data_IF_393069940291
#
_entry.id   IF_393069940291
#
_cell.length_a   1.000
_cell.length_b   1.000
_cell.length_c   1.000
_cell.angle_alpha   90.00
_cell.angle_beta   90.00
_cell.angle_gamma   90.00
#
_symmetry.space_group_name_H-M   'P 1'
#
loop_
_entity.id
_entity.type
_entity.pdbx_description
1 polymer ?
#
# COMPACT_ATOMS: atom_id res chain seq x y z
N UNK A 1 -21.15 -8.69 28.48
CA UNK A 1 -20.83 -7.56 28.14
C UNK A 1 -21.18 -7.05 26.46
N UNK A 2 -22.46 -6.31 26.04
CA UNK A 2 -22.39 -6.23 24.97
C UNK A 2 -21.55 -6.06 23.54
N UNK A 3 -21.33 -6.59 22.64
CA UNK A 3 -20.41 -6.36 21.64
C UNK A 3 -20.35 -4.69 20.72
N UNK A 4 -21.49 -4.59 20.86
CA UNK A 4 -21.72 -3.02 20.06
C UNK A 4 -20.81 -1.98 21.12
N UNK A 5 -20.43 -2.18 22.09
CA UNK A 5 -19.88 -1.16 23.31
C UNK A 5 -18.37 -1.04 21.74
N UNK A 6 -17.94 -2.25 21.95
CA UNK A 6 -16.65 -2.39 21.23
C UNK A 6 -16.17 -1.73 19.80
N UNK A 7 -17.29 -1.80 19.45
CA UNK A 7 -18.09 -1.35 17.47
C UNK A 7 -18.29 0.10 17.46
N UNK A 8 -18.52 0.29 19.01
CA UNK A 8 -19.09 2.02 18.73
C UNK A 8 -17.17 2.62 19.12
N UNK A 9 -16.49 1.80 19.66
CA UNK A 9 -14.81 2.47 19.77
C UNK A 9 -14.26 2.37 18.48
N UNK A 10 -14.61 1.77 17.31
CA UNK A 10 -13.69 1.51 15.98
C UNK A 10 -14.39 3.26 15.33
N UNK A 11 -13.37 4.04 15.12
CA UNK A 11 -13.54 5.63 14.67
C UNK A 11 -13.82 4.96 13.19
N UNK A 12 -13.17 4.04 12.19
CA UNK A 12 -13.29 4.13 10.59
C UNK A 12 -14.17 2.75 10.57
N UNK A 13 -15.11 2.71 10.45
CA UNK A 13 -15.82 1.78 10.04
C UNK A 13 -16.87 1.96 9.01
N UNK A 14 -17.01 1.36 7.90
CA UNK A 14 -18.58 1.32 7.20
C UNK A 14 -19.87 1.08 7.39
N UNK A 15 -20.90 0.67 6.45
CA UNK A 15 -21.99 0.53 6.93
C UNK A 15 -22.58 -1.06 6.75
N UNK A 16 -23.69 -1.45 7.57
CA UNK A 16 -24.02 -2.96 7.58
C UNK A 16 -23.06 -3.84 8.35
N UNK A 17 -22.38 -3.40 9.80
CA UNK A 17 -21.88 -3.66 10.69
C UNK A 17 -22.33 -4.71 11.32
N UNK A 18 -22.41 -6.32 11.25
CA UNK A 18 -23.24 -7.00 12.66
C UNK A 18 -21.68 -7.55 13.77
N UNK A 19 -22.21 -7.04 14.62
CA UNK A 19 -21.47 -7.73 15.69
C UNK A 19 -22.12 -8.69 16.43
N UNK A 20 -22.17 -9.95 17.05
CA UNK A 20 -22.76 -10.70 17.58
C UNK A 20 -21.83 -10.51 19.07
N UNK A 21 -23.13 -10.90 20.15
CA UNK A 21 -22.60 -10.88 21.99
C UNK A 21 -21.47 -11.96 21.79
N UNK A 22 -20.49 -11.13 22.85
CA UNK A 22 -19.48 -11.68 23.01
C UNK A 22 -17.48 -11.25 21.79
N UNK A 23 -17.73 -10.16 20.88
CA UNK A 23 -17.15 -9.38 20.32
C UNK A 23 -16.56 -8.36 20.99
N UNK A 24 -15.06 -8.41 20.90
CA UNK A 24 -14.32 -7.95 21.94
C UNK A 24 -13.38 -7.44 21.03
N UNK A 25 -13.02 -5.80 21.58
CA UNK A 25 -11.81 -5.35 21.14
C UNK A 25 -10.88 -5.18 22.57
N UNK A 26 -9.57 -5.67 22.83
CA UNK A 26 -9.00 -5.49 23.79
C UNK A 26 -8.05 -4.16 24.15
N UNK A 27 -7.20 -3.73 22.69
CA UNK A 27 -6.10 -3.06 22.86
C UNK A 27 -6.84 -1.97 20.61
N UNK A 28 -6.69 -0.86 21.06
CA UNK A 28 -6.16 -0.31 19.51
C UNK A 28 -7.61 0.22 18.79
N UNK A 29 -8.71 0.25 19.36
CA UNK A 29 -9.77 0.55 18.22
C UNK A 29 -9.63 1.44 18.01
N UNK A 30 -9.04 2.11 18.02
CA UNK A 30 -8.14 3.42 16.68
C UNK A 30 -7.68 3.28 15.75
N UNK A 31 -7.17 2.27 15.96
CA UNK A 31 -5.99 1.35 15.00
C UNK A 31 -6.87 0.34 14.06
N UNK A 32 -8.20 -0.22 14.18
CA UNK A 32 -8.87 -0.91 13.33
C UNK A 32 -9.90 -0.48 12.16
N UNK A 33 -9.87 -0.55 11.11
CA UNK A 33 -10.68 -0.32 9.90
C UNK A 33 -11.68 -1.29 9.20
N UNK A 34 -12.63 -1.17 9.77
CA UNK A 34 -13.58 -1.84 8.96
C UNK A 34 -14.30 -1.18 7.61
N UNK A 35 -14.70 -2.07 6.91
CA UNK A 35 -15.14 -1.82 5.46
C UNK A 35 -16.69 -1.78 5.73
N UNK A 36 -17.62 -2.54 5.04
CA UNK A 36 -19.02 -2.44 4.75
C UNK A 36 -19.61 -4.14 4.58
N UNK A 37 -20.81 -4.23 5.15
CA UNK A 37 -21.33 -5.94 4.93
C UNK A 37 -20.23 -6.88 5.92
N UNK A 38 -20.13 -6.42 6.47
CA UNK A 38 -19.41 -7.13 7.75
C UNK A 38 -20.04 -7.95 9.00
N UNK A 39 -19.57 -9.00 8.89
CA UNK A 39 -20.44 -9.93 10.13
C UNK A 39 -19.38 -10.44 11.47
N UNK A 40 -19.24 -10.10 12.03
CA UNK A 40 -18.22 -10.68 13.12
C UNK A 40 -18.62 -11.57 14.13
N UNK A 41 -18.99 -12.68 14.22
CA UNK A 41 -19.82 -12.96 15.63
C UNK A 41 -18.95 -12.81 17.08
N UNK A 42 -18.68 -13.83 17.85
CA UNK A 42 -18.00 -14.11 19.01
C UNK A 42 -16.24 -13.67 18.61
N UNK A 43 -15.99 -12.75 17.82
CA UNK A 43 -14.59 -12.50 17.59
C UNK A 43 -13.72 -11.66 18.60
N UNK A 44 -12.50 -12.02 18.79
CA UNK A 44 -11.59 -10.96 19.60
C UNK A 44 -10.40 -10.30 18.61
N UNK A 45 -10.37 -9.00 19.16
CA UNK A 45 -9.46 -8.37 17.89
C UNK A 45 -8.23 -7.66 19.25
N UNK A 46 -7.50 -7.77 19.10
CA UNK A 46 -5.75 -7.16 19.64
C UNK A 46 -5.49 -6.43 18.96
N UNK A 47 -5.50 -5.33 18.45
CA UNK A 47 -4.59 -4.78 17.48
C UNK A 47 -3.97 -3.36 18.34
N UNK A 48 -2.78 -3.21 17.49
CA UNK A 48 -1.91 -2.18 18.39
C UNK A 48 -1.84 -0.76 18.32
N UNK A 49 -1.07 -0.20 19.34
CA UNK A 49 -1.30 1.43 18.53
C UNK A 49 -0.62 1.95 18.14
N UNK A 50 0.27 1.99 17.37
CA UNK A 50 1.09 2.47 16.60
C UNK A 50 1.02 1.25 15.10
N UNK A 51 1.34 0.15 15.20
CA UNK A 51 1.91 -0.14 13.94
C UNK A 51 1.06 -1.73 13.53
N UNK A 52 0.57 -2.12 14.60
CA UNK A 52 -0.14 -3.50 14.67
C UNK A 52 -1.52 -3.43 13.83
N UNK A 53 -2.27 -2.18 12.79
CA UNK A 53 -2.99 -1.74 12.20
C UNK A 53 -3.58 -3.21 12.01
N UNK A 54 -5.31 -3.03 12.03
CA UNK A 54 -6.10 -3.89 11.97
C UNK A 54 -7.09 -3.73 10.48
N UNK A 55 -7.18 -4.15 9.32
CA UNK A 55 -8.09 -3.64 8.45
C UNK A 55 -8.67 -4.92 8.02
N UNK A 56 -10.38 -4.37 8.06
CA UNK A 56 -11.24 -5.65 7.36
C UNK A 56 -12.19 -4.94 6.60
N UNK A 57 -12.06 -5.27 5.12
CA UNK A 57 -12.52 -4.98 3.94
C UNK A 57 -14.23 -5.52 4.25
N UNK A 58 -14.68 -5.03 2.91
CA UNK A 58 -16.23 -4.70 2.67
C UNK A 58 -16.16 -6.62 2.66
N UNK A 59 -17.48 -7.40 3.12
CA UNK A 59 -17.74 -8.67 2.71
C UNK A 59 -16.87 -9.57 3.92
N UNK A 60 -15.70 -9.61 4.34
CA UNK A 60 -14.93 -10.23 4.92
C UNK A 60 -16.44 -10.59 6.41
N UNK A 61 -16.13 -11.73 6.68
CA UNK A 61 -16.69 -12.01 7.78
C UNK A 61 -16.09 -13.43 8.45
N UNK A 62 -16.48 -13.61 9.75
CA UNK A 62 -15.81 -14.45 10.63
C UNK A 62 -17.55 -15.33 11.43
N UNK A 63 -16.35 -16.71 11.31
CA UNK A 63 -17.29 -17.64 12.00
C UNK A 63 -16.38 -16.75 13.74
N UNK A 64 -17.39 -18.21 14.64
CA UNK A 64 -17.16 -17.96 16.06
C UNK A 64 -15.88 -18.12 17.09
N UNK A 65 -15.67 -17.22 17.55
CA UNK A 65 -14.39 -16.99 18.09
C UNK A 65 -13.00 -17.34 17.29
N UNK A 66 -13.41 -16.11 16.85
CA UNK A 66 -12.36 -15.93 15.78
C UNK A 66 -11.13 -15.02 16.68
N UNK A 67 -9.93 -15.06 16.86
CA UNK A 67 -8.99 -14.61 17.34
C UNK A 67 -7.90 -13.69 15.97
N UNK A 68 -7.90 -12.16 16.02
CA UNK A 68 -6.91 -11.39 15.06
C UNK A 68 -6.00 -10.68 16.40
N UNK A 69 -4.60 -11.11 16.47
CA UNK A 69 -3.38 -10.51 17.00
C UNK A 69 -2.64 -9.82 16.42
N UNK A 70 -2.50 -8.60 16.92
CA UNK A 70 -1.70 -7.61 15.75
C UNK A 70 -0.06 -7.49 16.71
N UNK A 71 -0.65 -7.66 18.19
CA UNK A 71 0.41 -7.78 19.21
C UNK A 71 1.14 -8.84 19.46
N UNK A 72 2.41 -8.94 19.73
CA UNK A 72 2.95 -10.03 20.46
C UNK A 72 4.14 -9.15 21.38
N UNK A 73 4.74 -10.63 22.25
CA UNK A 73 5.99 -10.37 23.06
C UNK A 73 7.36 -10.78 22.38
N UNK A 74 8.32 -9.57 22.53
CA UNK A 74 9.52 -10.41 22.30
C UNK A 74 9.82 -12.06 23.11
N UNK A 75 10.02 -12.76 22.34
CA UNK A 75 10.27 -14.02 22.85
C UNK A 75 12.40 -13.92 23.03
N UNK A 76 12.78 -13.07 22.72
CA UNK A 76 14.23 -13.17 22.87
C UNK A 76 14.34 -12.68 23.87
N UNK A 77 13.37 -11.97 24.81
CA UNK A 77 13.51 -11.09 26.16
C UNK A 77 13.39 -12.02 27.20
N UNK A 78 13.29 -11.99 28.01
CA UNK A 78 13.77 -12.74 29.00
C UNK A 78 12.30 -11.85 30.92
N UNK A 79 12.18 -12.24 31.66
CA UNK A 79 11.75 -11.87 32.48
C UNK A 79 10.74 -10.88 32.53
N UNK A 80 10.94 -9.75 33.59
CA UNK A 80 10.03 -8.14 33.07
C UNK A 80 10.17 -7.69 31.90
N UNK A 81 11.76 -7.58 31.13
CA UNK A 81 11.63 -7.43 29.59
C UNK A 81 10.66 -8.20 28.95
N UNK A 82 10.74 -9.14 29.28
CA UNK A 82 9.38 -9.72 27.43
C UNK A 82 7.63 -9.53 28.22
N UNK A 83 7.59 -9.15 29.74
CA UNK A 83 6.40 -8.52 29.84
C UNK A 83 5.87 -6.94 29.14
N UNK A 84 7.22 -6.20 29.13
CA UNK A 84 7.43 -4.96 28.76
C UNK A 84 7.16 -4.55 27.19
N UNK A 85 8.52 -5.48 26.63
CA UNK A 85 8.50 -5.46 25.14
C UNK A 85 7.77 -6.11 24.35
N UNK A 86 7.05 -5.03 23.44
CA UNK A 86 5.68 -5.32 22.56
C UNK A 86 6.24 -5.30 21.29
N UNK A 87 5.80 -6.24 20.62
CA UNK A 87 6.03 -5.65 19.10
C UNK A 87 4.77 -5.92 18.25
N UNK A 88 4.17 -4.69 17.45
CA UNK A 88 2.83 -4.94 16.53
C UNK A 88 3.25 -5.07 15.26
N UNK A 89 2.46 -6.06 14.42
CA UNK A 89 2.31 -6.47 12.99
C UNK A 89 1.06 -5.82 12.24
N UNK A 90 0.92 -5.33 11.58
CA UNK A 90 -0.42 -4.97 10.64
C UNK A 90 -1.29 -6.64 10.49
N UNK A 91 -2.50 -6.45 10.50
CA UNK A 91 -3.05 -7.65 9.59
C UNK A 91 -3.95 -6.86 8.68
N UNK A 92 -4.20 -7.51 7.72
CA UNK A 92 -4.92 -7.15 6.50
C UNK A 92 -5.93 -8.11 5.85
N UNK A 93 -7.08 -8.55 6.13
CA UNK A 93 -8.19 -9.19 5.65
C UNK A 93 -9.43 -8.36 4.89
N UNK A 94 -8.50 -8.80 3.54
CA UNK A 94 -8.95 -8.43 1.92
C UNK A 94 -10.71 -9.09 2.03
N UNK A 95 -11.22 -8.17 0.86
CA UNK A 95 -12.85 -8.23 0.72
C UNK A 95 -13.22 -9.62 0.18
N UNK A 96 -14.34 -10.00 1.45
CA UNK A 96 -15.32 -11.02 0.92
C UNK A 96 -14.14 -12.13 1.32
N UNK A 97 -12.97 -12.18 2.12
CA UNK A 97 -12.31 -13.28 3.06
C UNK A 97 -13.35 -13.87 3.93
N UNK A 98 -13.19 -15.23 4.07
CA UNK A 98 -14.13 -15.98 5.11
C UNK A 98 -12.95 -16.48 6.08
N UNK A 99 -13.03 -16.34 7.34
CA UNK A 99 -12.46 -17.13 8.56
C UNK A 99 -13.34 -17.75 9.93
N UNK A 100 -12.76 -18.68 9.25
CA UNK A 100 -13.79 -19.73 10.08
C UNK A 100 -14.00 -20.21 11.59
N UNK A 101 -14.66 -20.24 12.49
CA UNK A 101 -15.15 -20.73 13.77
C UNK A 101 -13.56 -21.27 14.00
N UNK A 102 -12.92 -20.44 15.24
CA UNK A 102 -11.79 -20.47 16.16
C UNK A 102 -10.36 -20.68 15.43
N UNK A 103 -10.59 -19.52 14.21
CA UNK A 103 -9.15 -19.44 13.83
C UNK A 103 -8.63 -18.71 14.33
N UNK A 104 -7.17 -18.29 14.31
CA UNK A 104 -6.13 -17.61 14.80
C UNK A 104 -5.35 -17.08 13.98
N UNK A 105 -5.63 -15.48 13.40
CA UNK A 105 -4.51 -14.92 12.64
C UNK A 105 -3.86 -13.97 13.47
N UNK A 106 -1.93 -14.07 13.40
CA UNK A 106 -1.35 -13.46 13.80
C UNK A 106 -0.85 -12.07 12.94
N UNK A 107 -0.29 -10.91 13.74
CA UNK A 107 0.43 -10.32 13.02
C UNK A 107 1.29 -10.51 12.28
N UNK A 108 1.20 -9.27 11.02
CA UNK A 108 2.18 -9.50 9.73
C UNK A 108 1.26 -10.48 8.73
N UNK A 109 0.27 -10.43 9.23
CA UNK A 109 -0.73 -11.91 8.06
C UNK A 109 -1.49 -10.84 6.90
N UNK A 110 -1.69 -10.63 5.35
CA UNK A 110 -2.29 -10.72 4.47
C UNK A 110 -3.35 -11.77 4.04
N UNK A 111 -4.47 -11.47 4.41
CA UNK A 111 -5.60 -12.77 3.99
C UNK A 111 -5.92 -12.12 2.67
N UNK A 112 -5.64 -12.58 1.16
CA UNK A 112 -6.24 -12.10 0.17
C UNK A 112 -7.74 -12.12 -0.11
N UNK A 113 -8.20 -11.63 -1.14
CA UNK A 113 -9.77 -11.32 -1.18
C UNK A 113 -10.45 -13.10 -1.46
N UNK A 114 -11.37 -13.07 -1.15
CA UNK A 114 -12.31 -14.49 -1.28
C UNK A 114 -11.82 -15.79 -0.49
N UNK A 115 -10.39 -15.18 -0.05
CA UNK A 115 -9.81 -16.61 0.94
C UNK A 115 -10.88 -17.31 1.62
N UNK A 116 -10.23 -18.11 2.03
CA UNK A 116 -11.17 -18.69 3.21
C UNK A 116 -9.88 -19.39 3.95
N UNK A 117 -10.26 -19.24 5.41
CA UNK A 117 -8.94 -19.33 6.52
C UNK A 117 -10.52 -20.69 7.66
N UNK A 118 -9.66 -22.15 7.37
CA UNK A 118 -10.36 -23.03 8.00
C UNK A 118 -10.69 -23.18 9.30
N UNK A 119 -11.64 -23.43 9.72
CA UNK A 119 -11.77 -23.67 11.55
C UNK A 119 -10.51 -24.11 12.01
N UNK A 120 -10.64 -23.90 13.14
CA UNK A 120 -9.21 -23.83 13.91
C UNK A 120 -7.98 -23.42 13.93
N UNK A 121 -7.88 -22.60 12.54
CA UNK A 121 -6.55 -22.66 11.70
C UNK A 121 -5.52 -21.75 13.01
N UNK A 122 -3.90 -21.77 12.72
CA UNK A 122 -3.27 -20.61 12.90
C UNK A 122 -2.56 -19.80 11.72
N UNK A 123 -2.80 -19.29 11.67
CA UNK A 123 -2.66 -18.20 10.25
C UNK A 123 -1.44 -17.56 10.52
N UNK A 124 -0.08 -18.15 10.12
CA UNK A 124 1.67 -16.74 10.39
C UNK A 124 1.63 -16.34 9.24
N UNK A 125 1.12 -16.94 7.71
CA UNK A 125 1.83 -16.01 6.51
C UNK A 125 0.68 -15.75 5.68
N UNK A 126 1.17 -15.00 4.85
CA UNK A 126 -0.15 -14.56 3.82
C UNK A 126 -0.78 -15.56 3.08
N UNK A 127 -2.64 -15.34 3.00
CA UNK A 127 -3.22 -16.16 2.31
C UNK A 127 -3.17 -15.42 0.95
N UNK A 128 -3.08 -16.73 -0.10
CA UNK A 128 -3.89 -16.17 -1.66
C UNK A 128 -4.78 -15.59 -2.00
N UNK A 129 -5.31 -15.24 -2.25
CA UNK A 129 -6.76 -14.14 -3.18
C UNK A 129 -7.56 -16.12 -3.73
N UNK A 130 -8.38 -16.12 -3.22
CA UNK A 130 -9.41 -17.19 -3.75
C UNK A 130 -8.37 -18.90 -3.24
N UNK A 131 -7.92 -18.80 -1.88
CA UNK A 131 -7.18 -19.91 -1.62
C UNK A 131 -8.49 -20.36 -0.42
N UNK A 132 -8.43 -21.67 -0.26
CA UNK A 132 -8.68 -22.31 1.18
C UNK A 132 -7.39 -22.68 1.88
N UNK A 133 -7.31 -22.31 2.57
CA UNK A 133 -6.13 -22.45 3.58
C UNK A 133 -6.73 -23.37 5.39
N UNK A 134 -5.65 -24.43 6.03
CA UNK A 134 -6.17 -24.60 6.75
C UNK A 134 -4.91 -25.43 8.00
N UNK A 135 -5.25 -25.87 9.29
CA UNK A 135 -3.97 -26.33 10.05
C UNK A 135 -3.66 -25.11 11.21
N UNK A 136 -2.76 -26.12 12.14
CA UNK A 136 -1.55 -25.45 12.94
C UNK A 136 -0.79 -25.90 12.54
N UNK A 137 0.47 -24.99 11.96
CA UNK A 137 0.46 -23.93 11.16
C UNK A 137 -0.36 -23.74 9.98
N UNK A 138 -1.48 -23.31 9.73
CA UNK A 138 -1.85 -23.16 8.49
C UNK A 138 -1.36 -23.48 7.18
N UNK A 139 -2.12 -24.39 6.54
CA UNK A 139 -1.39 -24.23 4.24
C UNK A 139 -2.20 -24.43 3.60
N UNK A 140 -1.76 -24.12 2.55
CA UNK A 140 -2.75 -24.20 1.45
C UNK A 140 -3.83 -25.40 1.34
N UNK A 141 -4.65 -25.39 1.27
CA UNK A 141 -5.60 -27.20 0.86
C UNK A 141 -5.86 -27.20 -0.28
N UNK A 142 -7.15 -26.03 -1.26
CA UNK A 142 -7.45 -25.70 -2.59
C UNK A 142 -7.56 -24.53 -2.97
N UNK A 143 -7.35 -24.17 -4.59
CA UNK A 143 -7.48 -23.20 -4.87
C UNK A 143 -9.44 -23.16 -4.99
N UNK A 144 -10.06 -22.10 -5.38
CA UNK A 144 -11.45 -22.02 -5.33
C UNK A 144 -11.44 -21.80 -6.79
N UNK A 145 -12.65 -22.64 -7.40
CA UNK A 145 -12.75 -22.60 -8.63
C UNK A 145 -13.80 -21.70 -8.73
N UNK A 146 -13.64 -20.88 -9.55
CA UNK A 146 -14.01 -19.81 -10.32
C UNK A 146 -15.25 -20.07 -11.55
N UNK A 147 -16.61 -20.34 -11.95
CA UNK A 147 -17.31 -20.76 -12.86
C UNK A 147 -17.45 -19.11 -13.62
N UNK A 148 -17.32 -19.70 -14.94
CA UNK A 148 -17.54 -18.29 -15.18
C UNK A 148 -19.53 -17.33 -15.36
N UNK A 149 -20.38 -18.73 -14.83
CA UNK A 149 -21.62 -18.27 -14.16
C UNK A 149 -22.00 -17.15 -13.16
N UNK A 150 -20.47 -17.12 -12.13
CA UNK A 150 -20.65 -16.40 -10.85
C UNK A 150 -20.05 -15.21 -11.61
N UNK A 151 -19.04 -14.95 -12.60
CA UNK A 151 -17.75 -13.48 -12.71
C UNK A 151 -19.63 -12.57 -13.67
N UNK A 152 -20.31 -13.45 -14.23
CA UNK A 152 -21.36 -12.51 -15.15
C UNK A 152 -22.78 -11.95 -14.15
N UNK A 153 -22.96 -12.51 -13.11
CA UNK A 153 -23.65 -12.07 -11.92
C UNK A 153 -23.62 -11.02 -11.19
N UNK A 154 -22.19 -11.19 -10.58
CA UNK A 154 -21.53 -9.71 -10.18
C UNK A 154 -20.96 -8.44 -10.75
N UNK A 155 -20.91 -9.12 -12.50
CA UNK A 155 -20.66 -7.88 -13.29
C UNK A 155 -21.92 -6.81 -13.14
N UNK A 156 -23.08 -7.82 -13.79
CA UNK A 156 -24.71 -7.34 -13.83
C UNK A 156 -25.08 -6.96 -12.49
N UNK A 157 -25.07 -7.21 -11.45
CA UNK A 157 -25.10 -6.78 -10.20
C UNK A 157 -24.29 -5.45 -10.20
N UNK A 158 -23.20 -5.02 -10.66
CA UNK A 158 -22.25 -4.12 -10.22
C UNK A 158 -22.50 -3.14 -11.35
N UNK A 159 -22.64 -3.51 -12.22
CA UNK A 159 -23.59 -2.43 -13.59
C UNK A 159 -25.28 -2.23 -13.13
N UNK A 160 -26.05 -2.65 -12.30
CA UNK A 160 -26.87 -1.99 -11.70
C UNK A 160 -27.49 -1.28 -10.61
N UNK A 161 -25.83 -0.98 -9.35
CA UNK A 161 -25.57 -0.29 -8.51
C UNK A 161 -25.24 1.18 -8.76
N UNK A 162 -24.74 0.67 -10.67
CA UNK A 162 -24.18 2.37 -10.46
C UNK A 162 -25.22 3.39 -11.09
N UNK A 163 -26.35 2.71 -11.61
CA UNK A 163 -27.69 3.52 -12.06
C UNK A 163 -28.10 4.71 -10.78
N UNK A 164 -28.07 4.29 -9.63
CA UNK A 164 -29.22 4.66 -8.41
C UNK A 164 -27.80 4.82 -6.88
N UNK A 165 -27.07 5.05 -7.16
CA UNK A 165 -26.18 5.66 -5.78
C UNK A 165 -26.17 7.54 -6.06
N UNK A 166 -27.03 8.04 -5.08
CA UNK A 166 -27.05 9.37 -5.04
C UNK A 166 -25.36 9.80 -4.51
N UNK A 167 -24.99 11.10 -5.53
CA UNK A 167 -23.76 11.91 -5.12
C UNK A 167 -23.23 12.04 -4.33
N UNK A 168 -23.57 11.73 -3.11
CA UNK A 168 -22.91 12.57 -2.07
C UNK A 168 -22.21 12.46 -0.77
N UNK A 169 -21.94 11.19 -1.13
CA UNK A 169 -21.10 10.73 0.42
C UNK A 169 -20.00 9.90 -0.47
N UNK A 170 -18.89 9.76 -2.05
CA UNK A 170 -18.04 8.87 -1.87
C UNK A 170 -16.72 10.08 -2.40
N UNK A 171 -16.75 11.36 -1.28
CA UNK A 171 -16.00 12.31 -1.00
C UNK A 171 -14.86 11.88 -0.32
N UNK A 172 -15.23 11.40 1.27
CA UNK A 172 -14.40 11.19 2.48
C UNK A 172 -13.46 9.95 2.65
N UNK A 173 -13.03 8.66 1.34
CA UNK A 173 -12.12 7.92 1.97
C UNK A 173 -11.25 7.93 0.68
N UNK A 174 -10.89 8.88 -0.19
CA UNK A 174 -10.19 8.64 -1.30
C UNK A 174 -9.26 10.46 -1.15
N UNK A 175 -8.72 10.01 -0.04
CA UNK A 175 -7.22 11.06 -0.30
C UNK A 175 -6.20 10.67 -0.64
N UNK A 176 -5.94 9.74 -0.89
CA UNK A 176 -4.82 9.07 -1.41
C UNK A 176 -4.92 8.93 -3.32
N UNK A 177 -6.09 8.28 -3.34
CA UNK A 177 -5.89 7.39 -4.81
C UNK A 177 -6.53 9.42 -5.55
N UNK A 178 -6.58 9.96 -4.91
CA UNK A 178 -6.42 11.31 -5.90
C UNK A 178 -5.73 11.99 -6.03
N UNK A 179 -4.50 11.25 -5.88
CA UNK A 179 -3.03 11.87 -6.30
C UNK A 179 -2.27 10.71 -6.36
N UNK A 180 -2.34 9.67 -6.89
CA UNK A 180 -1.34 8.64 -7.72
C UNK A 180 -1.72 8.65 -9.07
N UNK A 181 -0.08 9.07 -9.39
CA UNK A 181 0.17 9.47 -10.91
C UNK A 181 -0.06 10.83 -11.27
N UNK A 182 -0.88 11.21 -10.41
CA UNK A 182 -1.18 12.81 -11.14
C UNK A 182 -0.37 14.05 -11.10
N UNK A 183 0.85 13.97 -10.54
CA UNK A 183 1.60 14.82 -10.26
C UNK A 183 3.18 14.37 -10.48
N UNK A 184 3.72 15.51 -11.54
CA UNK A 184 5.24 15.35 -11.43
C UNK A 184 5.96 16.08 -10.37
N UNK A 185 6.99 15.67 -10.47
CA UNK A 185 8.02 15.69 -9.53
C UNK A 185 9.16 16.37 -10.30
N UNK A 186 9.40 17.72 -10.30
CA UNK A 186 10.57 17.85 -11.13
C UNK A 186 12.08 17.08 -11.54
N UNK A 187 12.13 16.97 -9.95
CA UNK A 187 13.79 15.72 -10.00
C UNK A 187 13.48 14.97 -10.49
N UNK A 188 12.71 14.02 -10.26
CA UNK A 188 12.47 12.89 -11.58
C UNK A 188 12.15 12.79 -12.72
N UNK A 189 11.25 14.07 -13.57
CA UNK A 189 11.29 14.71 -14.68
C UNK A 189 12.75 14.64 -15.40
N UNK A 190 13.16 15.86 -15.27
CA UNK A 190 14.77 16.18 -14.97
C UNK A 190 15.53 15.03 -15.16
N UNK A 191 16.11 14.22 -14.22
CA UNK A 191 16.63 12.83 -14.21
C UNK A 191 16.28 12.09 -15.67
N UNK A 192 15.16 12.11 -15.79
CA UNK A 192 14.59 11.17 -17.01
C UNK A 192 15.06 11.68 -18.33
N UNK A 193 14.76 12.82 -18.52
CA UNK A 193 15.05 13.97 -19.53
C UNK A 193 17.08 14.04 -19.60
N UNK A 194 17.59 13.43 -18.62
CA UNK A 194 19.06 13.58 -18.32
C UNK A 194 19.77 12.69 -18.90
N UNK A 195 18.69 11.83 -19.03
CA UNK A 195 19.27 10.42 -19.25
C UNK A 195 18.78 9.31 -20.37
N UNK A 196 17.31 9.74 -21.07
CA UNK A 196 17.17 9.33 -21.88
C UNK A 196 17.72 10.01 -23.05
N UNK A 197 17.58 9.49 -24.38
CA UNK A 197 17.79 9.75 -25.44
C UNK A 197 16.79 10.31 -26.55
N UNK A 198 16.43 11.35 -26.79
CA UNK A 198 15.18 11.84 -27.75
C UNK A 198 15.14 10.66 -28.58
N UNK A 199 13.44 10.30 -28.79
CA UNK A 199 12.66 9.48 -29.52
C UNK A 199 12.74 7.97 -28.54
N UNK A 200 13.29 7.72 -27.34
CA UNK A 200 13.45 6.65 -26.60
C UNK A 200 12.22 6.31 -26.35
N UNK A 201 12.00 4.86 -26.32
CA UNK A 201 10.76 4.33 -25.86
C UNK A 201 10.85 4.23 -23.98
N UNK A 202 9.89 4.85 -23.93
CA UNK A 202 9.97 4.47 -22.31
C UNK A 202 8.66 3.69 -21.95
N UNK A 203 9.03 3.22 -21.06
CA UNK A 203 8.14 2.10 -20.29
C UNK A 203 7.77 3.27 -19.01
N UNK A 204 6.57 3.33 -18.31
CA UNK A 204 6.26 4.05 -17.19
C UNK A 204 5.74 2.81 -16.49
N UNK A 205 5.85 2.56 -15.27
CA UNK A 205 5.85 1.45 -14.14
C UNK A 205 5.05 1.92 -13.52
N UNK A 206 3.96 1.58 -12.71
CA UNK A 206 2.76 1.86 -12.07
C UNK A 206 2.79 3.92 -12.38
N UNK A 207 2.09 3.65 -13.29
CA UNK A 207 1.75 5.18 -14.12
C UNK A 207 0.70 5.51 -13.07
N UNK A 208 -0.28 5.50 -12.66
CA UNK A 208 -1.44 5.88 -11.95
C UNK A 208 -2.21 6.50 -13.24
N UNK A 209 -2.55 7.81 -12.79
CA UNK A 209 -2.97 8.45 -13.70
C UNK A 209 -2.53 8.75 -15.08
N UNK A 210 -1.13 8.61 -15.25
CA UNK A 210 -0.46 8.51 -16.38
C UNK A 210 0.56 10.13 -16.55
N UNK A 211 0.30 11.14 -15.72
CA UNK A 211 1.11 12.10 -15.43
C UNK A 211 2.43 12.03 -16.35
N UNK A 212 3.19 11.04 -15.78
CA UNK A 212 4.25 11.21 -16.86
C UNK A 212 4.45 10.58 -18.35
N UNK A 213 3.47 9.66 -18.38
CA UNK A 213 3.49 9.38 -19.60
C UNK A 213 3.20 10.47 -20.16
N UNK A 214 1.96 11.10 -20.18
CA UNK A 214 1.26 12.32 -21.11
C UNK A 214 2.78 13.17 -20.93
N UNK A 215 3.39 13.69 -19.86
CA UNK A 215 4.40 14.77 -19.99
C UNK A 215 6.02 14.68 -21.42
N UNK A 216 6.14 13.38 -21.06
CA UNK A 216 7.65 12.69 -21.45
C UNK A 216 6.76 12.38 -23.02
N UNK A 217 5.34 12.30 -23.57
CA UNK A 217 5.23 12.05 -24.95
C UNK A 217 4.81 13.62 -25.48
N UNK A 218 4.70 14.43 -24.12
CA UNK A 218 4.63 16.06 -25.31
C UNK A 218 6.01 16.38 -25.40
N UNK A 219 6.96 15.68 -24.83
CA UNK A 219 8.82 15.95 -25.17
C UNK A 219 8.65 15.40 -26.23
N UNK A 220 8.27 14.30 -26.93
CA UNK A 220 8.71 13.67 -28.17
C UNK A 220 9.00 11.89 -27.83
N UNK A 221 9.58 11.75 -26.55
CA UNK A 221 9.14 9.97 -26.18
C UNK A 221 8.13 9.49 -26.64
N UNK A 222 8.38 7.67 -26.88
CA UNK A 222 7.28 7.02 -27.10
C UNK A 222 7.36 6.31 -25.82
N UNK A 223 6.45 6.34 -25.03
CA UNK A 223 5.62 6.23 -23.81
C UNK A 223 4.60 5.35 -23.73
N UNK A 224 4.88 4.29 -23.00
CA UNK A 224 3.82 3.47 -22.60
C UNK A 224 4.00 3.39 -21.27
N UNK A 225 2.55 3.61 -20.63
CA UNK A 225 2.61 3.46 -19.03
C UNK A 225 1.34 1.82 -18.89
N UNK A 226 1.86 1.44 -17.25
CA UNK A 226 1.12 0.30 -16.93
C UNK A 226 1.09 0.73 -15.81
N UNK A 227 -0.37 0.47 -15.09
CA UNK A 227 -0.64 0.14 -14.26
C UNK A 227 -1.43 -1.02 -13.75
N UNK A 228 -1.51 -2.43 -12.27
CA UNK A 228 -2.45 -3.02 -11.95
C UNK A 228 -3.53 -2.51 -11.56
N UNK A 229 -4.14 -1.31 -11.32
CA UNK A 229 -5.35 -0.84 -10.46
C UNK A 229 -5.23 0.37 -11.43
N UNK A 230 -6.11 0.54 -12.37
CA UNK A 230 -6.45 1.65 -13.59
C UNK A 230 -8.45 1.87 -13.17
N UNK A 231 -8.34 2.85 -12.38
CA UNK A 231 -9.40 3.23 -12.39
C UNK A 231 -11.00 3.86 -13.10
N UNK A 232 -11.83 4.05 -13.32
CA UNK A 232 -12.68 3.90 -14.18
C UNK A 232 -12.93 5.37 -14.28
N UNK A 233 -12.52 6.13 -13.47
CA UNK A 233 -12.66 7.60 -13.54
C UNK A 233 -11.13 8.20 -13.91
N UNK A 234 -10.52 7.45 -14.31
CA UNK A 234 -8.68 7.68 -14.74
C UNK A 234 -8.60 7.86 -16.16
N UNK A 235 -9.55 6.72 -17.15
CA UNK A 235 -9.62 6.89 -18.28
C UNK A 235 -9.81 7.97 -19.36
N UNK A 236 -10.70 9.21 -18.43
CA UNK A 236 -10.79 10.35 -19.36
C UNK A 236 -9.74 11.51 -19.29
N UNK A 237 -8.72 11.16 -18.30
CA UNK A 237 -7.15 11.67 -18.25
C UNK A 237 -6.37 11.12 -19.11
N UNK A 238 -6.04 9.88 -19.12
CA UNK A 238 -5.05 9.23 -19.54
C UNK A 238 -4.68 8.56 -20.71
N UNK A 239 -3.39 8.60 -21.28
CA UNK A 239 -3.22 8.28 -22.67
C UNK A 239 -3.83 7.30 -23.42
N UNK A 240 -3.86 6.55 -24.40
CA UNK A 240 -4.13 5.25 -24.87
C UNK A 240 -3.05 4.31 -24.94
N UNK A 241 -2.09 4.72 -25.02
CA UNK A 241 -0.57 4.39 -24.59
C UNK A 241 -0.59 3.37 -23.28
N UNK A 242 -1.88 3.62 -22.17
CA UNK A 242 -1.43 3.17 -21.05
C UNK A 242 -2.34 1.95 -21.03
N UNK A 243 -1.86 0.66 -20.09
CA UNK A 243 -2.07 -0.45 -20.52
C UNK A 243 -2.49 -0.95 -18.79
N UNK A 244 -3.94 -1.67 -18.47
CA UNK A 244 -3.78 -2.72 -17.68
C UNK A 244 -2.79 -3.61 -17.59
N UNK A 245 -1.67 -3.43 -16.39
CA UNK A 245 -0.80 -5.08 -16.61
C UNK A 245 0.02 -4.78 -15.19
N UNK A 246 0.30 -6.21 -14.75
CA UNK A 246 1.19 -6.20 -13.26
C UNK A 246 2.63 -5.61 -14.10
N UNK A 247 3.00 -5.30 -12.43
CA UNK A 247 5.12 -5.15 -13.03
C UNK A 247 5.76 -6.73 -12.66
N UNK A 248 4.96 -7.59 -12.23
CA UNK A 248 5.21 -9.01 -12.02
C UNK A 248 5.19 -9.79 -13.51
N UNK A 249 4.73 -9.28 -13.86
CA UNK A 249 5.08 -10.29 -15.36
C UNK A 249 4.47 -8.52 -16.31
N UNK A 250 5.34 -8.39 -16.90
CA UNK A 250 4.87 -7.76 -18.15
C UNK A 250 4.75 -7.99 -19.64
N UNK A 251 3.89 -7.71 -20.44
CA UNK A 251 3.11 -8.38 -21.72
C UNK A 251 4.15 -7.10 -22.64
N UNK A 252 5.44 -7.76 -23.04
CA UNK A 252 6.11 -7.32 -23.64
C UNK A 252 7.00 -7.89 -23.60
N UNK A 253 7.88 -7.86 -25.17
CA UNK A 253 8.91 -8.61 -25.34
C UNK A 253 10.34 -7.98 -24.85
N UNK A 254 11.30 -8.86 -24.84
CA UNK A 254 12.72 -8.52 -24.03
C UNK A 254 12.88 -7.83 -24.66
N UNK A 255 13.87 -6.58 -24.21
CA UNK A 255 14.54 -5.22 -24.88
C UNK A 255 13.60 -4.18 -25.53
N UNK A 256 11.85 -4.49 -25.07
CA UNK A 256 11.03 -3.64 -26.00
C UNK A 256 11.79 -2.09 -25.43
N UNK A 257 11.66 -1.75 -24.42
CA UNK A 257 12.23 -0.24 -24.21
C UNK A 257 13.16 0.06 -24.04
N UNK A 258 13.63 0.88 -23.97
CA UNK A 258 15.20 1.37 -24.37
C UNK A 258 15.32 1.91 -22.77
N UNK A 259 14.52 2.42 -22.21
CA UNK A 259 14.13 3.01 -20.85
C UNK A 259 13.30 2.83 -19.97
N UNK A 260 13.34 2.13 -18.86
CA UNK A 260 12.03 2.16 -17.99
C UNK A 260 11.92 3.41 -16.56
N UNK A 261 11.13 3.57 -16.27
CA UNK A 261 10.97 4.43 -14.95
C UNK A 261 9.95 3.77 -13.92
N UNK A 262 9.90 3.69 -12.82
CA UNK A 262 9.51 3.60 -11.41
C UNK A 262 9.05 4.60 -10.42
N UNK A 263 8.02 5.00 -9.98
CA UNK A 263 8.18 6.25 -8.99
C UNK A 263 7.31 6.09 -7.73
N UNK A 264 7.79 5.81 -6.57
CA UNK A 264 6.90 5.37 -5.66
C UNK A 264 6.04 3.87 -5.92
N UNK A 265 6.42 3.02 -6.38
CA UNK A 265 5.70 1.60 -7.13
C UNK A 265 5.86 0.69 -6.01
N UNK A 266 7.63 0.16 -6.16
CA UNK A 266 8.24 -0.67 -5.67
C UNK A 266 7.66 -1.17 -4.13
N UNK A 267 7.52 -0.08 -3.37
CA UNK A 267 7.15 -0.21 -1.79
C UNK A 267 5.58 -0.50 -1.69
N UNK A 268 5.27 -1.20 -3.03
CA UNK A 268 3.69 -1.18 -3.13
C UNK A 268 3.67 -2.88 -3.83
N UNK A 269 5.09 -3.63 -4.18
CA UNK A 269 4.99 -4.54 -4.84
C UNK A 269 5.47 -5.69 -3.60
N UNK A 270 4.29 -6.49 -3.44
CA UNK A 270 4.84 -8.25 -2.36
C UNK A 270 5.77 -8.86 -2.64
N UNK A 271 6.80 -8.90 -4.27
CA UNK A 271 7.86 -9.58 -5.04
C UNK A 271 8.23 -8.93 -5.73
N UNK A 272 9.31 -7.41 -4.72
CA UNK A 272 10.07 -6.79 -5.88
C UNK A 272 11.06 -7.37 -6.80
N UNK A 273 11.68 -8.12 -6.24
CA UNK A 273 12.72 -8.76 -7.05
C UNK A 273 11.86 -9.47 -8.23
N UNK A 274 10.68 -9.88 -8.40
CA UNK A 274 10.35 -10.46 -9.45
C UNK A 274 9.95 -9.56 -10.29
N UNK A 275 9.48 -8.62 -10.25
CA UNK A 275 9.40 -7.29 -10.50
C UNK A 275 10.73 -6.61 -11.59
N UNK A 276 11.18 -6.60 -10.37
CA UNK A 276 12.54 -6.25 -11.55
C UNK A 276 13.33 -7.18 -11.98
N UNK A 277 13.02 -8.49 -11.96
CA UNK A 277 13.05 -8.94 -13.62
C UNK A 277 12.76 -9.35 -14.48
N UNK A 278 11.68 -8.82 -14.14
CA UNK A 278 11.00 -8.05 -15.38
C UNK A 278 10.93 -6.88 -15.74
N UNK A 279 11.24 -5.85 -15.44
CA UNK A 279 11.85 -4.98 -16.04
C UNK A 279 13.13 -4.85 -16.12
N UNK A 280 13.91 -5.60 -15.46
CA UNK A 280 15.50 -5.58 -16.46
C UNK A 280 15.05 -6.48 -17.71
N UNK A 281 14.31 -7.34 -17.76
CA UNK A 281 14.49 -8.05 -19.20
C UNK A 281 13.80 -7.26 -20.27
N UNK A 282 12.77 -6.70 -19.86
CA UNK A 282 12.19 -5.73 -20.84
C UNK A 282 12.99 -4.48 -21.23
N UNK A 283 14.08 -4.13 -20.32
CA UNK A 283 14.67 -2.65 -20.88
C UNK A 283 15.93 -2.71 -20.98
N UNK A 284 16.32 -1.95 -21.79
CA UNK A 284 17.84 -2.36 -22.82
C UNK A 284 19.23 -1.09 -22.58
N UNK A 285 18.44 0.00 -21.31
CA UNK A 285 20.15 0.45 -21.05
C UNK A 285 19.56 0.34 -19.68
N UNK A 286 18.65 1.75 -19.32
CA UNK A 286 18.68 2.12 -17.74
C UNK A 286 17.25 2.20 -16.95
N UNK A 287 16.89 1.87 -16.22
CA UNK A 287 15.95 1.95 -15.25
C UNK A 287 16.00 2.99 -14.33
N UNK A 288 15.10 4.29 -13.83
CA UNK A 288 15.23 5.04 -13.31
C UNK A 288 13.82 4.72 -12.36
N UNK A 289 14.27 4.80 -11.21
CA UNK A 289 13.28 4.43 -10.23
C UNK A 289 13.01 5.59 -8.53
N UNK A 290 12.16 5.57 -8.11
CA UNK A 290 12.07 6.11 -6.60
C UNK A 290 11.64 5.38 -5.50
N UNK A 291 12.31 5.64 -4.60
CA UNK A 291 11.06 4.88 -3.47
C UNK A 291 10.93 5.75 -2.13
N UNK A 292 10.26 5.80 -1.38
CA UNK A 292 10.29 6.37 0.32
C UNK A 292 11.97 5.94 0.90
N UNK A 293 12.33 7.41 1.30
CA UNK A 293 13.52 6.81 1.95
C UNK A 293 13.29 6.58 3.54
N UNK A 294 13.23 5.58 3.50
CA UNK A 294 13.35 5.13 5.05
C UNK A 294 14.26 4.85 6.27
N UNK A 295 15.68 5.33 5.92
CA UNK A 295 16.70 5.54 6.30
C UNK A 295 16.81 6.02 8.23
N UNK A 296 17.48 5.82 8.97
CA UNK A 296 17.15 6.26 10.22
C UNK A 296 17.29 7.34 10.43
N UNK A 297 18.07 8.13 10.01
CA UNK A 297 18.67 9.57 9.89
C UNK A 297 17.29 10.41 9.85
N UNK A 298 16.52 10.54 10.07
CA UNK A 298 15.20 10.99 9.84
C UNK A 298 15.30 12.34 10.72
N UNK A 299 14.91 13.26 10.87
CA UNK A 299 15.31 14.59 11.86
C UNK A 299 13.94 14.69 12.49
N UNK A 300 12.97 14.08 12.46
CA UNK A 300 11.50 13.76 12.78
C UNK A 300 11.38 12.36 13.97
N UNK A 301 12.07 12.15 13.49
CA UNK A 301 12.45 10.72 14.40
C UNK A 301 12.66 11.71 16.16
N UNK A 302 13.33 12.44 16.02
CA UNK A 302 13.68 13.04 17.11
C UNK A 302 12.47 13.77 17.92
N UNK A 303 11.43 14.05 17.06
CA UNK A 303 10.16 14.05 18.05
C UNK A 303 9.12 13.24 17.89
N UNK A 304 9.51 11.85 17.94
CA UNK A 304 8.62 10.80 17.35
C UNK A 304 7.74 10.91 16.61
N UNK A 305 7.91 11.76 15.30
CA UNK A 305 7.04 11.94 13.98
C UNK A 305 7.66 11.01 12.87
N UNK A 306 6.71 10.44 12.08
CA UNK A 306 7.07 9.98 11.00
C UNK A 306 6.35 10.51 9.64
N UNK A 307 6.49 10.58 8.76
CA UNK A 307 5.90 11.27 7.17
C UNK A 307 4.96 10.53 6.87
N UNK A 308 3.97 10.71 6.82
CA UNK A 308 2.28 10.19 6.71
C UNK A 308 2.30 9.65 4.93
N UNK A 309 3.55 9.49 4.37
CA UNK A 309 3.69 8.53 3.63
C UNK A 309 4.10 7.46 3.65
N UNK A 310 4.79 7.39 4.89
CA UNK A 310 5.54 5.95 5.10
C UNK A 310 4.44 5.26 6.60
N UNK A 311 3.03 6.20 6.81
CA UNK A 311 2.02 5.74 7.06
C UNK A 311 1.42 4.75 6.12
N UNK A 312 1.14 4.85 4.72
CA UNK A 312 0.57 4.66 3.78
C UNK A 312 0.40 2.83 3.98
N UNK A 313 -0.79 2.21 4.39
CA UNK A 313 -1.14 1.04 4.66
C UNK A 313 -0.90 0.17 3.16
N UNK A 314 -0.95 0.41 2.06
CA UNK A 314 -0.18 -0.47 1.01
C UNK A 314 0.98 -0.43 0.74
N UNK A 315 2.06 0.40 1.74
CA UNK A 315 3.47 0.26 1.39
C UNK A 315 3.87 -1.73 2.08
N UNK A 316 4.24 -2.63 0.99
CA UNK A 316 4.80 -3.56 1.51
C UNK A 316 6.02 -3.90 2.11
N UNK A 317 7.13 -3.10 1.58
CA UNK A 317 8.56 -2.68 1.46
C UNK A 317 8.91 -1.33 2.06
N UNK A 318 10.15 -1.28 3.10
CA UNK A 318 10.47 -0.10 3.75
C UNK A 318 12.90 -0.16 2.89
N UNK A 319 12.39 0.96 2.16
CA UNK A 319 13.63 1.05 1.56
C UNK A 319 14.61 1.63 2.21
N UNK A 320 15.81 1.59 3.07
CA UNK A 320 16.85 2.15 2.87
C UNK A 320 17.95 2.28 1.47
N UNK A 321 18.81 3.50 1.79
CA UNK A 321 19.38 3.62 0.65
C UNK A 321 20.70 2.43 0.01
N UNK A 322 20.77 1.31 1.68
CA UNK A 322 21.62 0.76 1.22
C UNK A 322 20.76 -0.86 0.75
N UNK A 323 19.70 -0.76 1.38
CA UNK A 323 18.37 -2.11 1.23
C UNK A 323 18.25 -1.97 0.13
N UNK A 324 18.08 -1.01 -0.71
CA UNK A 324 17.45 -0.94 -2.53
C UNK A 324 18.81 -0.84 -2.93
N UNK A 325 20.13 -0.63 -2.70
CA UNK A 325 21.14 -0.59 -3.73
C UNK A 325 21.66 -1.91 -3.82
N UNK A 326 21.22 -3.10 -2.83
CA UNK A 326 21.57 -4.56 -2.68
C UNK A 326 20.95 -5.12 -3.03
N UNK A 327 19.23 -4.64 -3.40
CA UNK A 327 18.20 -5.45 -3.97
C UNK A 327 18.65 -5.18 -5.31
N UNK A 328 18.63 -3.91 -5.87
CA UNK A 328 18.63 -3.71 -7.35
C UNK A 328 20.25 -4.36 -8.19
N UNK A 329 21.28 -4.33 -6.86
CA UNK A 329 22.90 -5.19 -7.71
C UNK A 329 22.09 -7.27 -7.39
N UNK A 330 21.78 -7.51 -6.23
CA UNK A 330 20.98 -8.91 -6.56
C UNK A 330 20.43 -8.99 -7.67
N UNK A 331 19.67 -8.46 -8.40
CA UNK A 331 18.38 -8.48 -9.73
C UNK A 331 19.03 -7.77 -10.66
N UNK A 332 20.42 -8.05 -10.66
CA UNK A 332 21.12 -7.25 -12.27
C UNK A 332 21.05 -5.63 -12.44
N UNK A 333 21.19 -5.20 -11.55
CA UNK A 333 21.23 -3.53 -11.98
C UNK A 333 22.61 -3.05 -11.27
N UNK A 334 23.07 -2.29 -12.24
CA UNK A 334 23.80 -1.65 -11.79
C UNK A 334 24.05 0.17 -11.74
N UNK A 335 24.28 0.75 -9.92
CA UNK A 335 23.75 1.84 -9.70
C UNK A 335 24.61 3.11 -10.37
N UNK A 336 24.56 3.79 -11.17
CA UNK A 336 24.94 5.14 -11.67
C UNK A 336 24.89 6.06 -11.14
N UNK A 337 23.61 6.44 -10.28
CA UNK A 337 23.52 7.64 -9.80
C UNK A 337 22.33 7.09 -8.97
N UNK A 338 22.74 7.92 -7.61
CA UNK A 338 21.72 7.80 -5.98
C UNK A 338 21.49 8.88 -5.75
N UNK A 339 20.65 9.68 -5.33
CA UNK A 339 19.99 11.26 -4.90
C UNK A 339 19.27 10.65 -4.17
N UNK A 340 18.45 12.02 -3.11
CA UNK A 340 17.46 12.25 -1.94
C UNK A 340 16.45 13.74 -3.18
N UNK A 341 15.52 13.16 -2.90
CA UNK A 341 14.22 13.90 -4.26
C UNK A 341 13.13 14.22 -3.37
N UNK A 342 12.03 14.73 -3.79
CA UNK A 342 11.04 15.40 -2.86
C UNK A 342 11.23 16.01 -1.55
N UNK A 343 11.85 16.97 -1.28
CA UNK A 343 11.63 17.73 0.04
C UNK A 343 11.01 18.18 0.90
N UNK A 344 11.10 17.91 1.98
CA UNK A 344 10.05 17.63 2.60
C UNK A 344 10.01 18.84 4.23
N UNK A 345 9.31 19.68 4.32
CA UNK A 345 9.25 20.68 5.59
C UNK A 345 8.54 20.03 6.58
N UNK A 346 9.20 19.88 7.52
CA UNK A 346 8.00 19.26 8.59
C UNK A 346 6.77 20.27 8.92
N UNK A 347 6.93 21.12 8.67
CA UNK A 347 5.77 22.05 9.23
C UNK A 347 4.68 22.24 7.69
N UNK A 348 5.05 21.48 7.24
CA UNK A 348 3.81 21.08 5.85
C UNK A 348 2.89 20.12 6.17
N UNK A 349 3.49 19.33 6.56
CA UNK A 349 3.14 18.28 7.30
C UNK A 349 2.25 18.44 8.34
N UNK A 350 2.99 18.93 9.25
CA UNK A 350 2.60 18.92 11.05
C UNK A 350 1.49 19.76 11.04
N UNK A 351 0.79 20.79 10.59
CA UNK A 351 0.00 21.43 10.43
C UNK A 351 -1.19 21.14 10.02
N UNK A 352 -1.19 20.36 8.97
CA UNK A 352 -2.59 19.56 8.00
C UNK A 352 -3.28 18.36 9.49
N UNK A 353 -1.81 17.39 9.96
CA UNK A 353 -1.63 16.66 10.63
C UNK A 353 -2.95 16.81 12.23
N UNK A 354 -2.66 18.27 12.55
CA UNK A 354 -3.10 18.72 13.52
C UNK A 354 -5.19 19.63 14.00
N UNK A 355 -5.26 19.63 12.55
CA UNK A 355 -6.09 20.32 12.45
C UNK A 355 -6.21 21.55 12.46
N UNK A 356 -5.27 22.31 12.92
CA UNK A 356 -5.48 24.09 13.18
C UNK A 356 -5.86 24.11 11.85
N UNK A 357 -6.84 25.47 12.09
CA UNK A 357 -7.40 26.43 10.61
C UNK A 357 -6.28 26.72 9.70
N UNK A 358 -6.72 26.69 8.36
CA UNK A 358 -5.56 27.06 7.03
C UNK A 358 -5.36 28.63 7.18
N UNK A 359 -5.76 29.38 8.11
CA UNK A 359 -5.46 30.93 8.24
C UNK A 359 -3.96 30.56 9.17
N UNK A 360 -4.23 30.15 10.82
CA UNK A 360 -3.38 30.34 11.30
C UNK A 360 -2.08 28.92 10.78
N UNK A 361 -2.42 27.93 10.19
CA UNK A 361 -1.10 27.43 9.79
C UNK A 361 -0.63 28.27 8.98
N UNK A 362 -1.08 28.61 7.74
CA UNK A 362 -0.22 29.34 7.29
C UNK A 362 0.40 30.88 7.61
N UNK A 363 -0.34 31.24 8.89
CA UNK A 363 0.66 32.20 9.51
C UNK A 363 2.02 31.83 10.07
N UNK A 364 1.53 30.52 10.63
CA UNK A 364 2.61 29.90 11.69
C UNK A 364 3.82 28.92 10.50
N UNK A 365 3.43 28.94 8.87
CA UNK A 365 4.44 28.38 8.06
C UNK A 365 5.09 29.67 8.01
N UNK A 366 4.64 31.05 7.98
CA UNK A 366 5.72 32.49 7.47
C UNK A 366 6.42 32.24 8.18
N UNK A 367 5.74 32.54 9.97
CA UNK A 367 6.72 32.76 11.07
C UNK A 367 8.25 31.56 11.29
N UNK A 368 7.79 30.06 10.90
CA UNK A 368 8.28 29.17 11.03
C UNK A 368 10.09 29.36 9.78
N UNK A 369 9.65 30.00 8.97
CA UNK A 369 10.42 30.13 7.41
C UNK A 369 10.76 31.27 7.81
N UNK A 370 10.38 32.77 8.68
CA UNK A 370 10.95 33.28 8.98
C UNK A 370 12.23 33.71 10.15
N UNK A 371 12.36 32.67 10.64
CA UNK A 371 13.21 31.88 11.74
C UNK A 371 13.84 30.98 11.07
N UNK A 372 13.81 30.57 10.44
CA UNK A 372 14.86 29.15 9.90
C UNK A 372 14.69 28.28 10.90
N UNK A 373 13.50 27.75 11.30
CA UNK A 373 12.99 26.66 12.01
C UNK A 373 12.89 25.22 11.08
N UNK A 374 12.92 25.21 9.50
CA UNK A 374 12.58 23.94 9.03
C UNK A 374 14.12 23.60 9.00
N UNK A 375 14.43 22.40 9.36
CA UNK A 375 15.08 21.48 8.67
C UNK A 375 14.55 20.74 7.81
N UNK A 376 14.32 20.73 7.03
CA UNK A 376 14.03 20.15 5.49
C UNK A 376 14.67 19.03 5.28
N UNK A 377 14.10 17.63 5.23
CA UNK A 377 15.07 16.39 5.04
C UNK A 377 13.96 16.11 3.56
N UNK A 378 14.53 14.79 3.03
CA UNK A 378 14.18 14.68 1.86
C UNK A 378 13.74 13.17 1.76
N UNK A 379 12.41 13.06 1.00
CA UNK A 379 11.06 11.75 1.94
C UNK A 379 11.44 10.49 0.81
N UNK A 380 12.16 10.64 -0.65
CA UNK A 380 12.39 9.23 -1.36
C UNK A 380 13.50 9.27 -1.50
N UNK A 381 14.01 7.99 -2.32
CA UNK A 381 15.69 7.99 -2.84
C UNK A 381 14.84 7.88 -4.16
N UNK A 382 15.89 9.02 -5.44
CA UNK A 382 16.11 8.98 -6.67
C UNK A 382 17.39 7.99 -7.24
N UNK A 383 17.39 6.88 -7.82
CA UNK A 383 18.43 5.97 -8.40
C UNK A 383 17.92 5.94 -9.64
N UNK A 384 18.99 5.77 -10.63
CA UNK A 384 19.84 5.89 -12.01
C UNK A 384 20.37 4.43 -11.95
N UNK A 385 19.68 3.44 -12.67
CA UNK A 385 20.31 2.24 -12.69
C UNK A 385 20.55 1.85 -13.91
N UNK A 386 22.13 1.15 -14.10
CA UNK A 386 21.98 0.22 -15.33
C UNK A 386 21.54 -0.75 -15.43
N UNK A 387 21.09 -1.27 -16.93
CA UNK A 387 20.33 -3.06 -16.75
C UNK A 387 21.75 -3.81 -16.94
N UNK A 388 22.20 -4.92 -16.38
CA UNK A 388 23.75 -5.87 -16.69
C UNK A 388 23.21 -6.43 -17.44
N UNK A 389 24.53 -6.69 -18.89
CA UNK A 389 23.67 -7.44 -19.65
C UNK A 389 23.87 -8.75 -19.89
#
# INVERSE_FOLDING_TARGET
MNGRQYLDQIQHKGTDIHVFDGFTVYHGAHNIFLGSHIHLADALINAGSTFGTIIIEDYAFFGHRVMVLARAHDYAAFNLDRQKMIYEKPIHIKQGAWIASGAIILGGVTIGEHAVVAAGSVVINDVAPYTIVGGNPAKYIKTIQISESSVEDHRLNSEFQQTNVSRSNLAEINVSAQYWGAYIVPERLSTVIRHATQGSRILDIGTGRGAYVKKLQEQGYSVTGIDQTLYPEWYGEMSQDVLNASALRLPFADKSFDLSISFEVLEHIPQPEVALREIARCTRDKFILSVPNCSLDNPMRQYNLVAAHWSDPTHCNFFTKESIAGLLHAEGFDIVEMSDCVRISPHDYYWDSIKINRRIASLLKKIGNRFNLAESYWSSILIVASVTS
#
